data_IF_920283212056
#
_entry.id   IF_920283212056
#
_cell.length_a   1.000
_cell.length_b   1.000
_cell.length_c   1.000
_cell.angle_alpha   90.00
_cell.angle_beta   90.00
_cell.angle_gamma   90.00
#
_symmetry.space_group_name_H-M   'P 1'
#
loop_
_entity.id
_entity.type
_entity.pdbx_description
1 polymer ?
#
# COMPACT_ATOMS: atom_id res chain seq x y z
N UNK A 1 6.93 -3.85 -1.86
CA UNK A 1 6.62 -3.71 -2.79
C UNK A 1 8.00 -3.15 -3.44
N UNK A 2 8.41 -2.94 -4.80
CA UNK A 2 9.36 -2.92 -5.85
C UNK A 2 10.82 -3.11 -4.96
N UNK A 3 11.38 -4.43 -4.10
CA UNK A 3 12.24 -4.66 -3.64
C UNK A 3 12.52 -3.85 -2.26
N UNK A 4 11.38 -3.48 -1.79
CA UNK A 4 10.75 -3.03 -0.21
C UNK A 4 11.37 -4.03 1.06
N UNK A 5 10.72 -5.06 0.52
CA UNK A 5 10.80 -6.74 1.50
C UNK A 5 12.59 -6.51 1.28
N UNK A 6 13.19 -6.43 0.01
CA UNK A 6 13.90 -7.20 0.06
C UNK A 6 15.15 -6.13 0.71
N UNK A 7 14.89 -4.76 0.59
CA UNK A 7 15.66 -4.09 1.57
C UNK A 7 15.23 -4.31 2.77
N UNK A 8 14.64 -4.73 3.58
CA UNK A 8 14.21 -4.76 5.00
C UNK A 8 14.84 -6.41 5.22
N UNK A 9 14.57 -7.07 4.42
CA UNK A 9 15.22 -8.75 4.46
C UNK A 9 16.84 -8.51 4.80
N UNK A 10 17.84 -7.73 3.31
CA UNK A 10 18.69 -7.36 3.80
C UNK A 10 19.62 -6.47 4.89
N UNK A 11 18.66 -5.56 5.65
CA UNK A 11 18.51 -5.06 6.41
C UNK A 11 18.73 -5.65 8.22
N UNK A 12 17.54 -6.75 7.91
CA UNK A 12 17.70 -7.56 9.05
C UNK A 12 18.50 -8.38 8.80
N UNK A 13 19.11 -9.14 8.02
CA UNK A 13 19.89 -10.17 7.70
C UNK A 13 21.63 -9.55 8.39
N UNK A 14 21.95 -8.03 7.68
CA UNK A 14 23.27 -7.18 8.36
C UNK A 14 23.16 -7.03 9.95
N UNK A 15 21.85 -6.82 10.22
CA UNK A 15 21.85 -6.67 11.99
C UNK A 15 22.03 -8.42 12.46
N UNK A 16 21.76 -9.46 11.96
CA UNK A 16 22.20 -10.48 12.40
C UNK A 16 23.50 -10.84 12.47
N UNK A 17 24.35 -10.08 11.16
CA UNK A 17 25.44 -10.55 10.86
C UNK A 17 26.60 -9.59 11.50
N UNK A 18 26.32 -8.02 12.05
CA UNK A 18 27.07 -7.47 12.42
C UNK A 18 26.56 -6.91 13.72
N UNK A 19 27.41 -5.67 14.38
CA UNK A 19 26.61 -5.28 16.08
C UNK A 19 26.30 -3.86 15.23
N UNK A 20 25.25 -3.95 15.02
CA UNK A 20 24.24 -2.23 14.29
C UNK A 20 23.47 -2.05 15.28
N UNK A 21 23.55 -0.45 15.94
CA UNK A 21 22.95 -0.23 16.85
C UNK A 21 21.67 0.64 15.83
N UNK A 22 20.75 0.00 15.89
CA UNK A 22 19.41 -0.09 15.47
C UNK A 22 19.04 2.01 15.55
N UNK A 23 19.60 2.32 16.83
CA UNK A 23 19.02 4.06 16.94
C UNK A 23 19.86 4.61 16.20
N UNK A 24 21.09 4.26 15.32
CA UNK A 24 21.66 4.98 14.40
C UNK A 24 21.56 4.92 12.78
N UNK A 25 20.85 3.89 12.28
CA UNK A 25 21.15 3.67 10.94
C UNK A 25 20.14 5.14 10.20
N UNK A 26 21.00 5.42 9.75
CA UNK A 26 20.35 6.33 8.10
C UNK A 26 20.04 5.61 6.76
N UNK A 27 19.61 6.04 5.91
CA UNK A 27 19.22 5.89 4.90
C UNK A 27 19.71 6.88 3.98
N UNK A 28 20.88 6.21 2.99
CA UNK A 28 20.88 7.02 1.74
C UNK A 28 20.82 6.20 0.25
N UNK A 29 20.49 6.84 -0.90
CA UNK A 29 20.18 6.34 -2.03
C UNK A 29 20.32 7.61 -3.12
N UNK A 30 20.79 7.05 -4.07
CA UNK A 30 21.35 7.94 -5.37
C UNK A 30 19.98 7.41 -6.47
N UNK A 31 19.58 8.06 -7.75
CA UNK A 31 18.51 7.50 -9.08
C UNK A 31 17.64 6.06 -8.23
N UNK A 32 17.81 5.20 -8.57
CA UNK A 32 16.34 4.06 -8.19
C UNK A 32 16.82 4.07 -7.10
N UNK A 33 18.41 4.05 -6.43
CA UNK A 33 18.51 4.31 -4.86
C UNK A 33 17.82 5.30 -3.64
N UNK A 34 17.49 6.45 -4.86
CA UNK A 34 17.35 7.51 -4.53
C UNK A 34 15.85 7.78 -3.93
N UNK A 35 14.79 6.72 -5.28
CA UNK A 35 13.41 6.68 -5.04
C UNK A 35 13.51 5.78 -3.79
N UNK A 36 14.21 4.44 -3.87
CA UNK A 36 14.01 3.74 -3.30
C UNK A 36 14.42 4.26 -1.74
N UNK A 37 14.83 5.10 -1.11
CA UNK A 37 15.33 6.47 0.05
C UNK A 37 13.82 7.14 -0.03
N UNK A 38 13.33 7.73 -0.87
CA UNK A 38 11.69 8.49 -1.17
C UNK A 38 10.91 7.48 -0.32
N UNK A 39 10.71 6.60 -0.93
CA UNK A 39 9.80 5.61 -0.47
C UNK A 39 9.92 5.08 1.00
N UNK A 40 11.30 4.36 0.83
CA UNK A 40 10.89 4.09 2.64
C UNK A 40 11.43 4.67 3.65
N UNK A 41 12.05 6.06 3.83
CA UNK A 41 11.84 7.29 4.35
C UNK A 41 10.33 7.37 4.63
N UNK A 42 9.60 7.48 3.56
CA UNK A 42 8.22 8.06 3.82
C UNK A 42 7.26 6.78 4.74
N UNK A 43 7.33 6.05 4.66
CA UNK A 43 6.99 4.90 4.94
C UNK A 43 7.29 4.47 6.04
N UNK A 44 8.64 4.70 6.54
CA UNK A 44 9.42 3.80 7.67
C UNK A 44 10.36 4.73 8.28
N UNK A 45 10.42 6.43 8.58
CA UNK A 45 10.71 7.20 9.20
C UNK A 45 10.98 6.79 10.96
N UNK A 46 10.08 5.47 11.36
CA UNK A 46 10.90 5.08 12.73
C UNK A 46 11.62 3.89 12.41
N UNK A 47 12.58 3.81 11.26
CA UNK A 47 13.38 2.98 11.27
C UNK A 47 14.99 3.27 11.15
N UNK A 48 14.90 4.59 10.70
CA UNK A 48 16.07 5.56 10.41
C UNK A 48 16.21 6.63 11.44
N UNK A 49 17.28 7.06 11.72
CA UNK A 49 18.08 8.46 12.58
C UNK A 49 17.71 9.80 11.60
N UNK A 50 18.23 9.23 9.79
CA UNK A 50 18.07 10.20 9.43
C UNK A 50 18.01 9.87 7.76
N UNK A 51 17.98 10.14 6.56
CA UNK A 51 17.95 10.01 5.52
C UNK A 51 18.55 11.18 4.06
N UNK A 52 18.91 11.14 3.38
CA UNK A 52 19.27 11.14 2.07
C UNK A 52 18.83 10.80 1.01
N UNK A 53 17.64 11.10 0.12
CA UNK A 53 17.56 10.82 -0.92
C UNK A 53 18.05 11.59 -2.14
N UNK A 54 18.72 10.88 -3.19
CA UNK A 54 19.48 11.71 -4.34
C UNK A 54 18.67 11.36 -5.53
N UNK A 55 18.49 12.59 -6.53
CA UNK A 55 18.38 12.26 -7.71
C UNK A 55 16.81 11.12 -8.10
N UNK A 56 16.42 10.65 -7.55
CA UNK A 56 15.44 9.86 -7.65
C UNK A 56 14.08 10.03 -7.38
N UNK A 57 12.94 9.40 -8.14
CA UNK A 57 11.53 9.62 -8.81
C UNK A 57 11.03 9.82 -6.89
N UNK A 58 10.09 10.46 -6.50
CA UNK A 58 9.13 10.37 -5.57
C UNK A 58 7.65 10.44 -6.08
N UNK A 59 7.48 10.62 -7.13
CA UNK A 59 5.60 10.29 -7.87
C UNK A 59 5.71 9.85 -8.53
N UNK A 60 4.62 9.45 -9.28
CA UNK A 60 4.26 8.30 -10.83
C UNK A 60 4.26 9.48 -11.97
N UNK A 61 3.27 10.69 -11.77
CA UNK A 61 2.66 11.16 -13.19
C UNK A 61 3.57 12.16 -13.26
N UNK A 62 4.33 12.99 -12.77
CA UNK A 62 5.19 14.19 -13.01
C UNK A 62 6.63 13.46 -13.31
N UNK A 63 7.18 12.63 -12.85
CA UNK A 63 7.88 12.18 -13.47
C UNK A 63 8.01 11.40 -14.68
N UNK A 64 6.95 10.83 -14.89
CA UNK A 64 6.96 9.91 -16.29
C UNK A 64 6.16 11.10 -17.31
N UNK A 65 6.10 12.32 -16.89
CA UNK A 65 6.08 13.63 -17.93
C UNK A 65 4.47 13.39 -18.32
N UNK A 66 3.01 12.85 -17.67
CA UNK A 66 2.30 12.29 -18.19
C UNK A 66 1.33 13.78 -17.86
N UNK A 67 0.81 14.36 -19.53
CA UNK A 67 -0.11 15.25 -19.58
C UNK A 67 -1.82 14.63 -18.84
N UNK A 68 -2.57 15.65 -18.33
CA UNK A 68 -3.34 15.27 -17.82
C UNK A 68 -4.52 14.44 -18.64
N UNK A 69 -4.73 14.65 -20.31
CA UNK A 69 -5.21 14.05 -20.67
C UNK A 69 -4.52 12.80 -21.51
N UNK A 70 -3.59 12.24 -20.84
CA UNK A 70 -3.03 11.07 -21.07
C UNK A 70 -2.90 10.10 -20.04
N UNK A 71 -3.39 10.74 -18.44
CA UNK A 71 -4.00 9.95 -17.57
C UNK A 71 -4.64 8.30 -17.36
N UNK A 72 -3.89 7.47 -16.90
CA UNK A 72 -4.97 6.25 -16.87
C UNK A 72 -6.17 6.88 -16.12
N UNK A 73 -6.84 5.61 -16.11
CA UNK A 73 -8.43 5.42 -15.49
C UNK A 73 -8.15 6.06 -14.18
N UNK A 74 -9.47 6.52 -14.06
CA UNK A 74 -9.31 7.68 -12.26
C UNK A 74 -8.85 6.40 -10.86
N UNK A 75 -9.19 5.41 -11.20
CA UNK A 75 -8.27 4.22 -10.08
C UNK A 75 -7.14 4.47 -10.14
N UNK A 76 -6.64 4.01 -11.42
CA UNK A 76 -5.11 3.82 -11.54
C UNK A 76 -4.30 4.94 -10.98
N UNK A 77 -4.86 6.18 -11.14
CA UNK A 77 -4.67 7.30 -10.13
C UNK A 77 -5.02 7.46 -9.12
N UNK A 78 -6.10 6.78 -8.25
CA UNK A 78 -5.91 7.13 -6.88
C UNK A 78 -5.12 5.84 -6.66
N UNK A 79 -4.85 4.65 -6.88
CA UNK A 79 -3.96 3.62 -6.76
C UNK A 79 -2.59 3.77 -6.53
N UNK A 80 -1.91 5.09 -7.20
CA UNK A 80 -0.72 5.71 -7.10
C UNK A 80 -0.40 6.33 -5.88
N UNK A 81 -1.91 6.53 -4.89
CA UNK A 81 -1.78 7.22 -3.53
C UNK A 81 -1.04 6.23 -2.28
N UNK A 82 -0.84 4.92 -2.59
CA UNK A 82 0.03 3.51 -2.17
C UNK A 82 1.22 3.81 -1.76
N UNK A 83 2.02 4.90 -2.75
CA UNK A 83 3.47 4.60 -2.98
C UNK A 83 4.18 6.22 -3.42
N UNK A 84 3.36 7.31 -4.03
CA UNK A 84 3.74 8.61 -4.40
C UNK A 84 3.76 9.13 -3.32
N UNK A 85 5.55 9.91 -2.82
CA UNK A 85 5.19 10.40 -1.63
C UNK A 85 5.11 11.55 -1.11
N UNK A 86 4.74 12.34 -1.65
CA UNK A 86 3.91 13.91 -2.05
C UNK A 86 2.45 13.22 -0.70
N UNK A 87 1.96 12.44 -0.97
CA UNK A 87 1.20 12.21 0.07
C UNK A 87 1.28 11.95 1.62
N UNK A 88 2.32 11.29 1.67
CA UNK A 88 3.35 10.79 2.56
C UNK A 88 4.35 11.92 3.30
N UNK A 89 3.87 13.18 2.96
CA UNK A 89 5.34 14.02 3.29
C UNK A 89 5.37 14.38 4.36
N UNK A 90 4.18 14.44 5.31
CA UNK A 90 4.74 15.01 6.84
C UNK A 90 5.48 13.86 7.54
N UNK A 91 5.51 12.50 7.28
CA UNK A 91 5.87 11.58 7.75
C UNK A 91 7.55 11.92 7.98
N UNK A 92 8.04 12.47 6.62
CA UNK A 92 8.93 13.13 6.62
C UNK A 92 10.17 13.76 8.00
N UNK A 93 8.90 14.41 8.27
CA UNK A 93 8.91 15.32 9.64
C UNK A 93 9.12 14.72 11.15
N UNK A 94 9.62 13.36 11.04
CA UNK A 94 9.83 12.65 12.56
C UNK A 94 11.40 12.78 12.59
N UNK A 95 12.24 13.09 11.28
CA UNK A 95 13.30 12.52 11.16
C UNK A 95 14.12 14.15 9.87
N UNK A 96 15.47 14.07 10.27
CA UNK A 96 16.10 15.34 9.42
C UNK A 96 15.84 14.38 7.79
N UNK A 97 15.65 15.01 7.05
CA UNK A 97 16.09 14.65 5.30
C UNK A 97 16.94 16.15 5.02
N UNK A 98 17.93 15.24 4.14
CA UNK A 98 18.79 15.79 2.93
C UNK A 98 19.09 15.24 1.65
N UNK A 99 18.07 16.33 1.54
CA UNK A 99 17.76 15.62 -0.28
C UNK A 99 19.01 16.50 -1.22
N UNK A 100 19.31 15.60 -2.24
CA UNK A 100 20.96 15.96 -3.24
C UNK A 100 20.07 15.96 -4.52
N UNK A 101 20.50 16.45 -5.33
CA UNK A 101 20.20 16.52 -7.39
C UNK A 101 21.77 17.53 -7.69
N UNK A 102 21.72 16.77 -8.67
CA UNK A 102 22.59 17.61 -9.67
C UNK A 102 21.93 19.36 -10.34
N UNK A 103 22.66 19.86 -10.33
CA UNK A 103 22.03 21.60 -10.70
C UNK A 103 21.13 21.07 -12.06
N UNK A 104 22.08 20.44 -13.18
CA UNK A 104 21.18 20.15 -14.42
C UNK A 104 20.43 18.54 -14.56
N UNK A 105 20.85 17.55 -13.03
CA UNK A 105 19.91 16.50 -13.57
C UNK A 105 18.45 16.80 -13.85
N UNK A 106 17.75 16.26 -14.63
CA UNK A 106 16.84 16.14 -14.90
C UNK A 106 15.54 15.68 -13.90
N UNK A 107 16.29 14.66 -13.18
CA UNK A 107 15.83 14.00 -11.67
C UNK A 107 15.72 15.05 -10.75
N UNK A 108 16.34 15.87 -11.03
CA UNK A 108 16.01 17.86 -9.82
C UNK A 108 14.46 17.86 -9.94
N UNK A 109 13.56 17.25 -10.58
CA UNK A 109 12.52 17.48 -10.45
C UNK A 109 11.36 16.85 -9.30
N UNK A 110 12.16 15.85 -8.70
CA UNK A 110 11.63 14.88 -7.62
C UNK A 110 11.80 15.68 -6.37
N UNK A 111 12.85 16.05 -6.24
CA UNK A 111 13.02 17.05 -5.05
C UNK A 111 12.20 18.40 -5.25
N UNK A 112 12.14 18.89 -6.06
CA UNK A 112 11.44 20.29 -6.10
C UNK A 112 9.95 20.22 -5.92
N UNK A 113 9.36 18.69 -6.25
CA UNK A 113 8.28 18.29 -6.22
C UNK A 113 7.96 18.02 -4.68
N UNK A 114 8.91 17.33 -4.12
CA UNK A 114 8.78 17.08 -2.40
C UNK A 114 9.03 18.84 -1.68
N UNK A 115 9.87 19.67 -2.68
CA UNK A 115 10.21 21.18 -1.74
C UNK A 115 8.43 21.65 -1.61
N UNK A 116 8.12 21.94 -2.77
CA UNK A 116 6.62 22.30 -3.03
C UNK A 116 5.22 21.23 -1.91
N UNK A 117 5.94 19.81 -1.76
CA UNK A 117 5.23 19.34 -0.43
C UNK A 117 5.27 19.54 0.72
N UNK A 118 6.64 19.74 1.18
CA UNK A 118 6.61 20.43 2.41
C UNK A 118 6.49 21.73 2.44
N UNK A 119 6.53 22.43 1.54
CA UNK A 119 6.06 23.66 1.48
C UNK A 119 4.65 24.35 1.97
N UNK A 120 3.77 23.60 1.35
CA UNK A 120 2.19 23.31 1.60
C UNK A 120 2.01 22.96 3.33
N UNK A 121 2.94 21.87 3.98
CA UNK A 121 3.03 22.15 5.38
C UNK A 121 3.47 22.95 6.19
N UNK A 122 4.08 24.06 5.69
CA UNK A 122 4.60 25.19 6.25
C UNK A 122 5.56 24.61 6.76
N UNK A 123 6.93 23.39 5.82
CA UNK A 123 8.15 23.26 6.02
C UNK A 123 9.05 23.81 5.29
N UNK A 124 10.45 23.35 5.17
CA UNK A 124 11.72 23.71 3.91
C UNK A 124 12.21 22.24 4.19
N UNK A 125 12.56 21.94 2.69
CA UNK A 125 13.52 20.65 2.65
C UNK A 125 14.67 21.08 2.24
N UNK A 126 15.65 20.67 3.05
CA UNK A 126 17.45 20.90 2.98
C UNK A 126 17.14 20.39 1.58
N UNK A 127 17.28 21.04 0.81
CA UNK A 127 18.06 20.28 -0.69
C UNK A 127 19.54 20.60 -1.34
N UNK A 128 20.47 20.03 -1.20
CA UNK A 128 21.90 20.07 -1.56
C UNK A 128 21.83 20.08 -3.17
N UNK A 129 22.26 21.25 -3.96
CA UNK A 129 22.41 21.35 -5.39
C UNK A 129 23.47 20.92 -5.76
N UNK A 130 24.85 20.41 -6.07
CA UNK A 130 25.50 19.90 -6.66
C UNK A 130 25.39 20.89 -7.84
N UNK A 131 26.75 22.09 -8.18
CA UNK A 131 26.76 22.76 -8.81
C UNK A 131 27.37 22.14 -10.62
N UNK A 132 26.64 22.90 -11.65
CA UNK A 132 27.38 22.23 -13.05
C UNK A 132 26.98 20.55 -13.04
N UNK A 133 26.69 19.83 -11.80
CA UNK A 133 25.90 18.25 -12.02
C UNK A 133 25.11 17.80 -12.90
N UNK A 134 25.12 17.01 -13.94
CA UNK A 134 24.39 15.88 -13.76
C UNK A 134 23.78 15.00 -12.94
N UNK A 135 23.65 13.91 -13.49
CA UNK A 135 23.47 12.84 -12.53
C UNK A 135 24.41 11.93 -12.16
N UNK A 136 25.39 12.83 -11.29
CA UNK A 136 26.29 12.31 -10.43
C UNK A 136 26.45 13.12 -8.82
N UNK A 137 27.03 12.79 -8.11
CA UNK A 137 27.45 13.70 -6.91
C UNK A 137 28.70 14.49 -7.33
N UNK A 138 27.88 15.55 -7.16
CA UNK A 138 29.37 16.93 -6.66
C UNK A 138 30.10 16.02 -5.46
N UNK A 139 31.82 15.96 -5.29
CA UNK A 139 32.42 16.17 -4.20
C UNK A 139 31.99 17.04 -3.02
N UNK A 140 31.83 18.32 -2.94
CA UNK A 140 31.81 18.90 -1.36
C UNK A 140 29.98 18.81 -1.30
N UNK A 141 29.14 18.43 -2.01
CA UNK A 141 27.63 18.20 -1.36
C UNK A 141 28.03 16.59 -1.01
N UNK A 142 28.39 15.79 -1.85
CA UNK A 142 28.90 14.67 -0.90
C UNK A 142 29.38 14.36 0.31
N UNK A 143 30.51 15.15 0.59
CA UNK A 143 30.71 15.22 1.91
C UNK A 143 30.33 15.86 2.67
N UNK A 144 29.51 17.08 2.50
CA UNK A 144 28.23 17.75 3.76
C UNK A 144 27.17 16.60 3.59
N UNK A 145 26.60 15.70 2.75
CA UNK A 145 25.90 15.13 3.48
C UNK A 145 25.97 13.70 4.07
N UNK A 146 27.75 13.42 4.10
CA UNK A 146 28.12 12.08 4.44
C UNK A 146 28.43 13.01 6.33
N UNK A 147 29.06 14.11 6.41
CA UNK A 147 28.95 14.67 7.78
C UNK A 147 27.80 15.12 8.30
N UNK A 148 26.86 15.36 7.69
CA UNK A 148 25.65 14.88 8.03
C UNK A 148 24.92 14.04 8.47
N UNK A 149 25.26 13.04 7.87
CA UNK A 149 24.46 11.60 8.39
C UNK A 149 25.11 11.40 9.23
N UNK A 150 25.99 11.42 9.59
CA UNK A 150 27.72 11.12 10.44
C UNK A 150 27.01 12.35 11.96
N UNK A 151 27.08 12.87 11.67
CA UNK A 151 26.40 14.07 12.65
C UNK A 151 24.95 13.55 13.51
N UNK A 152 24.17 13.26 12.82
CA UNK A 152 22.91 12.25 12.91
C UNK A 152 22.74 11.60 13.65
N UNK A 153 24.13 10.57 12.97
CA UNK A 153 24.06 9.08 13.60
C UNK A 153 24.99 8.47 15.00
N UNK A 154 25.48 10.42 15.33
CA UNK A 154 26.54 10.28 16.60
C UNK A 154 25.63 10.53 17.59
N UNK A 155 24.05 10.37 17.93
CA UNK A 155 23.30 9.88 19.24
C UNK A 155 22.50 9.31 18.39
N UNK A 156 21.69 8.37 19.48
CA UNK A 156 20.77 7.23 19.70
C UNK A 156 19.41 8.06 19.00
N UNK A 157 18.67 7.48 18.53
CA UNK A 157 17.30 8.20 17.91
C UNK A 157 16.71 8.35 19.55
N UNK A 158 16.16 9.38 19.70
CA UNK A 158 15.36 9.44 21.13
C UNK A 158 13.47 9.09 20.88
N UNK A 159 12.93 8.46 21.69
CA UNK A 159 11.54 8.61 21.31
C UNK A 159 11.10 10.09 21.22
N UNK A 160 10.32 10.06 20.09
CA UNK A 160 10.01 11.36 19.35
C UNK A 160 9.57 11.91 20.74
N UNK A 161 9.38 13.09 20.76
CA UNK A 161 7.25 13.86 21.65
C UNK A 161 7.12 14.01 20.80
N UNK A 162 7.43 14.43 19.47
CA UNK A 162 6.14 14.65 18.85
C UNK A 162 5.89 13.96 17.19
N UNK A 163 5.10 13.19 17.43
CA UNK A 163 4.49 12.08 15.76
C UNK A 163 4.03 12.74 14.90
N UNK A 164 3.96 12.73 13.94
CA UNK A 164 3.10 13.03 12.16
C UNK A 164 3.13 11.53 11.92
N UNK A 165 1.72 11.30 11.63
CA UNK A 165 1.51 10.51 10.74
C UNK A 165 0.71 10.85 9.44
N UNK A 166 0.93 10.76 8.31
CA UNK A 166 0.28 10.54 7.19
C UNK A 166 0.01 9.57 6.25
N UNK A 167 -1.08 9.12 6.02
CA UNK A 167 -0.80 7.75 5.07
C UNK A 167 -2.46 8.09 4.09
N UNK A 168 -2.76 7.33 3.18
CA UNK A 168 -4.10 7.11 2.17
C UNK A 168 -4.61 5.18 2.73
N UNK A 169 -4.03 4.59 3.19
CA UNK A 169 -4.00 3.24 3.01
C UNK A 169 -3.57 2.45 4.77
N UNK A 170 -4.26 1.78 4.91
CA UNK A 170 -3.44 1.14 6.70
C UNK A 170 -2.21 0.19 5.98
N UNK A 171 -1.78 0.41 4.57
CA UNK A 171 -0.92 -0.27 4.56
C UNK A 171 0.84 -0.24 5.25
N UNK A 172 0.83 0.78 5.47
CA UNK A 172 1.74 2.31 5.97
C UNK A 172 1.25 2.56 7.45
N UNK A 173 0.54 1.86 8.30
CA UNK A 173 -0.39 2.57 9.32
C UNK A 173 0.31 3.05 10.62
N UNK A 174 1.84 2.90 10.39
CA UNK A 174 2.65 3.55 11.83
C UNK A 174 3.35 4.16 11.79
N UNK A 175 3.72 5.14 12.91
CA UNK A 175 5.17 5.68 13.03
C UNK A 175 5.27 5.76 14.34
N UNK A 176 6.51 4.92 14.59
CA UNK A 176 6.71 5.93 16.16
C UNK A 176 6.16 5.00 17.42
N UNK A 177 5.54 5.45 17.60
CA UNK A 177 4.32 5.22 19.01
C UNK A 177 2.89 5.18 18.64
N UNK A 178 2.56 6.06 17.31
CA UNK A 178 1.35 5.91 16.97
C UNK A 178 1.37 5.08 15.76
N UNK A 179 0.07 4.37 15.75
CA UNK A 179 -0.66 3.50 14.96
C UNK A 179 -1.99 3.63 14.54
N UNK A 180 -2.64 4.33 13.06
CA UNK A 180 -3.26 3.97 12.49
C UNK A 180 -4.31 2.39 12.33
N UNK A 181 -5.15 2.05 13.34
CA UNK A 181 -6.13 0.71 13.33
C UNK A 181 -7.38 0.56 12.42
N UNK A 182 -7.60 2.09 11.62
CA UNK A 182 -9.28 2.41 10.90
C UNK A 182 -8.51 3.66 10.66
N UNK A 183 -9.07 3.49 9.28
CA UNK A 183 -9.27 4.74 8.47
C UNK A 183 -10.98 5.16 8.28
N UNK A 184 -11.23 6.32 8.22
CA UNK A 184 -12.72 6.54 7.83
C UNK A 184 -13.19 6.09 5.91
N UNK A 185 -12.20 6.89 5.53
CA UNK A 185 -12.14 5.95 4.14
C UNK A 185 -10.92 6.07 3.44
N UNK A 186 -10.14 4.95 3.02
CA UNK A 186 -8.93 4.62 2.49
C UNK A 186 -9.08 5.22 1.16
N UNK A 187 -8.06 5.72 0.48
CA UNK A 187 -7.21 6.56 -0.67
C UNK A 187 -7.59 7.81 -0.09
N UNK A 188 -7.89 8.60 0.91
CA UNK A 188 -7.95 9.86 1.46
C UNK A 188 -6.57 10.12 2.17
N UNK A 189 -6.40 11.74 2.07
CA UNK A 189 -5.27 11.72 3.19
C UNK A 189 -6.01 11.69 4.51
N UNK A 190 -5.54 11.06 5.15
CA UNK A 190 -5.17 10.63 6.59
C UNK A 190 -4.29 10.94 7.47
N UNK A 191 -4.13 11.66 8.38
CA UNK A 191 -3.98 12.50 9.37
C UNK A 191 -3.92 12.00 11.06
N UNK A 192 -2.40 11.60 11.62
CA UNK A 192 -2.58 11.93 12.95
C UNK A 192 -1.13 12.66 13.44
N UNK A 193 -1.39 13.58 14.02
CA UNK A 193 -0.74 14.46 14.71
C UNK A 193 -0.43 14.09 16.52
N UNK A 194 0.31 13.70 16.86
CA UNK A 194 0.44 13.29 18.41
C UNK A 194 1.97 14.12 19.33
N UNK A 195 1.11 14.51 20.61
CA UNK A 195 2.29 15.41 21.47
C UNK A 195 2.88 14.38 22.62
N UNK A 196 3.51 14.04 23.05
CA UNK A 196 3.53 13.43 24.69
C UNK A 196 4.00 15.21 25.34
N UNK A 197 2.76 15.83 25.48
CA UNK A 197 2.67 16.99 26.83
C UNK A 197 3.69 16.93 28.23
N UNK A 198 3.02 16.00 28.74
CA UNK A 198 3.71 15.60 30.12
C UNK A 198 3.24 13.99 30.04
N UNK A 199 4.29 13.05 31.41
CA UNK A 199 4.31 11.96 31.68
C UNK A 199 2.68 11.40 31.84
N UNK A 200 1.60 12.18 32.04
CA UNK A 200 0.61 12.19 32.18
C UNK A 200 -0.63 12.69 31.28
N UNK A 201 -0.01 13.13 30.19
CA UNK A 201 -0.76 14.32 29.51
C UNK A 201 -0.32 14.21 28.02
N UNK A 202 -1.42 13.78 26.67
CA UNK A 202 -0.99 13.85 25.06
C UNK A 202 -2.04 14.46 24.51
N UNK A 203 -1.44 14.90 23.76
CA UNK A 203 -2.48 15.76 22.43
C UNK A 203 -2.65 15.14 21.24
N UNK A 204 -3.56 14.68 20.69
CA UNK A 204 -3.65 14.10 19.48
C UNK A 204 -4.79 15.14 18.55
N UNK A 205 -4.38 15.18 17.18
CA UNK A 205 -5.40 15.86 16.34
C UNK A 205 -5.19 14.90 15.01
N UNK A 206 -6.69 14.26 14.92
CA UNK A 206 -6.80 13.39 13.96
C UNK A 206 -7.57 14.41 11.98
N UNK A 207 -7.48 13.40 11.22
CA UNK A 207 -8.25 13.51 10.01
C UNK A 207 -8.63 12.40 9.31
N UNK A 208 -9.63 11.73 8.93
CA UNK A 208 -9.73 11.04 8.62
C UNK A 208 -9.22 9.59 8.77
N UNK A 209 -9.28 9.02 10.39
CA UNK A 209 -9.01 8.37 11.14
C UNK A 209 -9.96 8.10 12.24
N UNK A 210 -11.02 6.54 11.68
CA UNK A 210 -11.88 5.94 12.87
C UNK A 210 -11.06 4.88 13.87
N UNK A 211 -10.17 4.96 14.24
CA UNK A 211 -9.25 4.08 15.53
C UNK A 211 -7.83 4.07 15.06
N UNK A 212 -7.48 4.50 16.26
CA UNK A 212 -5.97 4.59 16.33
C UNK A 212 -5.55 4.12 17.93
N UNK A 213 -3.88 3.62 17.66
CA UNK A 213 -3.32 2.81 19.25
C UNK A 213 -2.17 3.55 19.16
N UNK A 214 -2.22 3.87 21.10
CA UNK A 214 -0.87 4.85 21.33
C UNK A 214 0.31 3.83 21.96
N UNK A 215 1.40 4.18 22.01
CA UNK A 215 2.69 2.92 22.49
C UNK A 215 3.70 3.86 23.42
N UNK A 216 4.23 3.20 23.78
CA UNK A 216 4.16 1.97 24.95
C UNK A 216 3.06 2.39 26.17
N UNK A 217 1.88 1.90 25.80
CA UNK A 217 0.46 1.64 26.62
C UNK A 217 1.14 1.95 28.33
N UNK A 218 1.66 1.34 28.75
CA UNK A 218 2.18 0.87 30.39
C UNK A 218 2.50 1.83 30.93
N UNK A 219 3.54 2.57 30.04
CA UNK A 219 3.78 3.93 30.90
C UNK A 219 2.94 5.30 30.90
N UNK A 220 2.16 5.27 29.51
CA UNK A 220 1.27 5.69 29.26
C UNK A 220 -0.01 5.66 29.52
N UNK A 221 -0.42 5.02 30.67
CA UNK A 221 -1.62 4.17 31.36
C UNK A 221 -2.09 5.40 32.01
N UNK A 222 -3.12 5.71 32.09
CA UNK A 222 -3.99 6.60 33.05
C UNK A 222 -3.54 8.10 32.14
N UNK A 223 -3.14 7.85 31.15
CA UNK A 223 -2.28 9.33 30.72
C UNK A 223 -4.11 10.31 30.04
N UNK A 224 -4.37 11.17 30.54
CA UNK A 224 -5.15 12.15 29.76
C UNK A 224 -5.00 12.41 28.36
N UNK A 225 -5.43 11.89 27.41
CA UNK A 225 -5.76 11.99 25.67
C UNK A 225 -6.66 13.29 25.82
N UNK A 226 -5.60 14.32 25.00
CA UNK A 226 -6.85 15.04 24.22
C UNK A 226 -6.79 14.97 22.90
N UNK A 227 -8.05 14.52 21.96
CA UNK A 227 -8.32 13.95 21.12
C UNK A 227 -9.31 14.71 20.58
N UNK A 228 -8.93 15.16 19.21
CA UNK A 228 -9.83 16.42 19.07
C UNK A 228 -10.80 17.44 20.25
N UNK A 229 -12.14 17.08 19.68
CA UNK A 229 -12.76 17.91 20.73
C UNK A 229 -13.39 16.50 22.05
N UNK A 230 -12.27 15.61 22.01
CA UNK A 230 -12.51 14.76 23.09
C UNK A 230 -11.50 14.97 24.21
N UNK A 231 -11.93 14.58 25.44
CA UNK A 231 -11.05 14.25 26.38
C UNK A 231 -11.00 12.71 26.82
N UNK A 232 -9.83 12.08 26.91
CA UNK A 232 -10.02 10.42 27.29
C UNK A 232 -8.88 10.34 28.72
N UNK A 233 -9.27 9.15 29.08
CA UNK A 233 -7.96 8.36 29.54
C UNK A 233 -7.77 6.99 28.95
N UNK A 234 -6.64 7.35 28.93
CA UNK A 234 -6.00 6.22 28.25
C UNK A 234 -6.03 4.68 29.26
N UNK A 235 -6.44 3.41 28.70
CA UNK A 235 -6.83 2.25 29.05
C UNK A 235 -5.24 1.68 28.50
N UNK A 236 -5.01 0.14 29.59
CA UNK A 236 -4.06 -0.69 29.40
C UNK A 236 -3.80 -0.73 27.62
N UNK A 237 -4.34 -0.66 26.90
CA UNK A 237 -4.14 -1.34 25.54
C UNK A 237 -3.93 -0.28 24.55
N UNK A 238 -4.37 1.15 24.90
CA UNK A 238 -3.20 2.37 24.37
C UNK A 238 -4.21 2.69 23.03
N UNK A 239 -5.54 1.71 22.86
CA UNK A 239 -6.85 1.98 21.83
C UNK A 239 -7.50 2.92 21.72
N UNK A 240 -7.79 4.01 20.73
CA UNK A 240 -8.72 4.77 20.94
C UNK A 240 -9.58 4.74 19.68
N UNK A 241 -10.76 4.85 19.65
CA UNK A 241 -11.93 4.53 18.51
C UNK A 241 -12.97 5.79 18.33
N UNK A 242 -13.33 6.17 17.44
CA UNK A 242 -14.84 6.97 17.42
C UNK A 242 -15.95 6.61 17.18
N UNK A 243 -17.02 6.63 18.11
CA UNK A 243 -18.38 6.47 17.80
C UNK A 243 -19.33 7.13 18.33
N UNK A 244 -20.17 7.13 17.19
CA UNK A 244 -21.60 8.08 17.22
C UNK A 244 -20.56 10.01 17.51
N UNK A 245 -19.63 9.76 16.62
CA UNK A 245 -18.79 10.86 16.09
C UNK A 245 -17.56 11.59 17.86
N UNK A 246 -17.81 10.72 18.31
CA UNK A 246 -17.13 10.86 19.73
C UNK A 246 -16.25 9.89 19.89
N UNK A 247 -15.05 10.07 20.58
CA UNK A 247 -13.56 9.25 21.07
C UNK A 247 -13.80 8.74 22.52
N UNK A 248 -13.39 7.33 21.88
CA UNK A 248 -14.09 6.59 23.13
C UNK A 248 -13.04 5.64 23.27
N UNK A 249 -12.39 4.66 24.29
CA UNK A 249 -11.14 3.83 25.02
C UNK A 249 -11.53 3.00 24.79
N UNK A 250 -10.67 1.85 23.65
CA UNK A 250 -10.83 0.54 23.81
C UNK A 250 -10.87 -0.29 22.22
N UNK A 251 -11.09 -1.48 22.13
CA UNK A 251 -10.64 -1.64 20.88
C UNK A 251 -12.73 -1.13 20.15
N UNK A 252 -12.20 -0.75 18.68
CA UNK A 252 -14.17 -0.50 17.85
C UNK A 252 -14.37 -1.46 18.03
N UNK A 253 -15.68 -1.88 17.98
CA UNK A 253 -16.77 -2.67 17.99
C UNK A 253 -16.66 -3.67 16.62
N UNK A 254 -16.41 -4.94 16.74
CA UNK A 254 -16.42 -5.82 16.12
C UNK A 254 -17.95 -6.08 15.91
N UNK A 255 -18.33 -5.26 14.86
CA UNK A 255 -19.85 -5.69 14.30
C UNK A 255 -19.79 -6.52 13.03
N UNK A 256 -21.43 -7.59 13.67
CA UNK A 256 -20.89 -9.22 13.59
C UNK A 256 -21.97 -9.44 12.21
N UNK A 257 -21.70 -9.66 11.14
CA UNK A 257 -20.25 -10.25 11.11
C UNK A 257 -19.13 -9.69 9.81
N UNK A 258 -19.46 -7.99 10.22
CA UNK A 258 -18.50 -7.26 9.55
C UNK A 258 -17.30 -7.42 9.60
N UNK A 259 -16.82 -7.99 7.98
CA UNK A 259 -15.21 -7.61 7.33
C UNK A 259 -15.05 -5.76 7.37
N UNK A 260 -13.71 -5.94 8.02
CA UNK A 260 -13.32 -4.55 7.69
C UNK A 260 -11.99 -4.40 7.24
N UNK A 261 -11.71 -3.41 6.70
CA UNK A 261 -10.48 -3.19 6.49
C UNK A 261 -9.55 -3.13 7.75
N UNK A 262 -8.07 -3.55 7.89
CA UNK A 262 -6.98 -3.22 8.35
C UNK A 262 -5.91 -3.57 8.02
N UNK A 263 -4.76 -3.77 8.61
CA UNK A 263 -3.29 -3.82 8.30
C UNK A 263 -3.15 -4.73 7.65
N UNK A 264 -2.45 -5.01 7.10
CA UNK A 264 -2.09 -6.19 6.19
C UNK A 264 -4.10 -7.15 5.29
N UNK A 265 -4.67 -6.29 5.04
CA UNK A 265 -5.74 -6.62 4.98
C UNK A 265 -7.33 -5.62 4.66
N UNK A 266 -7.07 -5.21 2.99
CA UNK A 266 -7.42 -3.75 3.12
C UNK A 266 -7.72 -3.43 0.94
N UNK A 267 -7.06 -4.35 0.48
CA UNK A 267 -7.10 -4.19 -0.72
C UNK A 267 -5.62 -3.19 -1.20
N UNK A 268 -5.76 -2.91 -2.53
CA UNK A 268 -6.39 -3.52 -4.27
C UNK A 268 -5.93 -4.80 -3.94
N UNK A 269 -6.30 -5.62 -5.76
CA UNK A 269 -5.71 -6.98 -5.78
C UNK A 269 -4.39 -7.30 -5.63
N UNK A 270 -3.62 -6.38 -5.67
CA UNK A 270 -2.00 -6.77 -5.42
C UNK A 270 -2.07 -6.73 -4.21
N UNK A 271 -2.71 -6.57 -3.40
CA UNK A 271 -2.11 -6.28 -1.54
C UNK A 271 -2.15 -8.06 -1.16
N UNK A 272 -2.89 -8.89 -1.56
CA UNK A 272 -2.76 -10.35 -1.75
C UNK A 272 -1.28 -10.92 -1.92
N UNK A 273 -0.47 -10.44 -2.84
CA UNK A 273 0.67 -11.02 -3.34
C UNK A 273 1.82 -10.31 -1.99
N UNK A 274 1.48 -9.90 -1.51
CA UNK A 274 2.35 -9.20 0.10
C UNK A 274 2.38 -10.05 1.49
N UNK A 275 1.84 -11.84 0.91
CA UNK A 275 2.02 -12.40 2.31
C UNK A 275 1.68 -13.51 1.08
N UNK A 276 1.72 -15.30 2.39
CA UNK A 276 1.84 -16.19 1.48
C UNK A 276 0.22 -16.89 0.65
N UNK A 277 0.78 -17.28 -0.49
CA UNK A 277 -0.45 -17.42 -1.14
C UNK A 277 -0.14 -18.50 -1.64
N UNK A 278 -1.51 -19.14 -2.48
CA UNK A 278 -1.51 -20.12 -3.39
C UNK A 278 -2.48 -20.16 -4.90
N UNK A 279 -2.45 -20.36 -6.06
CA UNK A 279 -2.78 -20.47 -7.19
C UNK A 279 -3.50 -21.69 -7.78
N UNK A 280 -4.94 -21.94 -7.52
CA UNK A 280 -6.00 -22.84 -7.78
C UNK A 280 -6.73 -22.58 -9.08
N UNK A 281 -5.64 -23.78 -9.82
CA UNK A 281 -6.33 -23.61 -11.14
C UNK A 281 -8.11 -24.57 -10.92
N UNK A 282 -8.73 -23.96 -12.15
CA UNK A 282 -10.02 -24.49 -12.18
C UNK A 282 -10.14 -25.98 -12.42
N UNK A 283 -11.05 -26.89 -11.42
CA UNK A 283 -11.31 -28.47 -11.45
C UNK A 283 -11.84 -28.90 -12.93
N UNK A 284 -12.59 -27.90 -13.67
CA UNK A 284 -12.88 -28.70 -15.67
C UNK A 284 -12.86 -27.33 -15.63
N UNK A 285 -12.96 -27.51 -17.43
CA UNK A 285 -13.06 -26.52 -18.13
C UNK A 285 -13.95 -25.50 -17.51
N UNK A 286 -14.23 -24.12 -18.38
CA UNK A 286 -14.99 -22.89 -17.95
C UNK A 286 -16.23 -23.62 -19.40
N UNK A 287 -17.70 -23.37 -19.23
CA UNK A 287 -18.87 -23.46 -20.10
C UNK A 287 -18.06 -23.04 -21.83
N UNK A 288 -17.81 -21.74 -21.71
CA UNK A 288 -17.51 -20.88 -22.73
C UNK A 288 -16.10 -20.90 -23.11
N UNK A 289 -15.69 -21.44 -24.76
CA UNK A 289 -14.38 -21.04 -24.63
C UNK A 289 -13.86 -20.20 -24.66
N UNK A 290 -14.37 -19.30 -24.96
CA UNK A 290 -13.24 -18.03 -25.03
C UNK A 290 -12.94 -18.00 -23.71
N UNK A 291 -14.03 -18.05 -23.13
CA UNK A 291 -13.76 -17.50 -21.59
C UNK A 291 -12.33 -18.94 -20.72
N UNK A 292 -12.50 -19.94 -21.01
CA UNK A 292 -11.45 -21.20 -21.01
C UNK A 292 -10.55 -21.19 -21.28
N UNK A 293 -10.12 -20.03 -23.01
CA UNK A 293 -9.09 -19.61 -23.41
C UNK A 293 -8.52 -18.63 -22.68
N UNK A 294 -9.03 -17.62 -22.07
CA UNK A 294 -8.62 -16.16 -21.37
C UNK A 294 -7.68 -16.59 -20.29
N UNK A 295 -8.83 -17.73 -19.28
CA UNK A 295 -8.31 -18.75 -18.03
C UNK A 295 -7.01 -19.17 -18.33
N UNK A 296 -6.67 -20.33 -19.51
CA UNK A 296 -5.53 -20.46 -19.87
C UNK A 296 -4.37 -19.40 -20.27
N UNK A 297 -4.69 -18.58 -20.73
CA UNK A 297 -3.98 -17.39 -21.24
C UNK A 297 -3.21 -16.88 -19.75
N UNK A 298 -3.96 -16.03 -19.29
CA UNK A 298 -3.64 -15.37 -17.79
C UNK A 298 -3.27 -16.43 -16.67
N UNK A 299 -3.28 -17.57 -16.34
CA UNK A 299 -2.26 -18.57 -15.58
C UNK A 299 -0.87 -18.81 -16.41
N UNK A 300 -0.82 -19.03 -17.55
CA UNK A 300 0.44 -18.99 -17.78
C UNK A 300 1.19 -17.28 -18.40
N UNK A 301 0.44 -16.68 -18.47
CA UNK A 301 0.94 -15.67 -18.23
C UNK A 301 1.64 -15.06 -16.48
N UNK A 302 0.77 -15.51 -15.95
CA UNK A 302 1.09 -14.97 -14.29
C UNK A 302 2.56 -15.89 -13.56
N UNK A 303 2.11 -17.15 -14.44
CA UNK A 303 3.40 -18.18 -14.20
C UNK A 303 4.74 -17.60 -14.71
N UNK A 304 4.81 -17.18 -16.22
CA UNK A 304 6.27 -16.65 -16.62
C UNK A 304 6.32 -15.30 -16.17
N UNK A 305 5.67 -14.37 -15.85
CA UNK A 305 5.99 -12.33 -14.90
C UNK A 305 5.90 -13.25 -13.96
N UNK A 306 5.61 -14.21 -12.58
CA UNK A 306 6.04 -14.24 -11.02
C UNK A 306 7.47 -14.56 -11.94
N UNK A 307 8.03 -16.08 -12.39
CA UNK A 307 9.38 -16.10 -12.22
C UNK A 307 9.92 -15.45 -12.94
N UNK A 308 10.09 -14.28 -13.87
CA UNK A 308 11.11 -12.90 -14.59
C UNK A 308 11.15 -11.85 -13.57
N UNK A 309 9.85 -11.42 -12.86
CA UNK A 309 10.23 -10.16 -11.66
C UNK A 309 10.40 -11.01 -10.60
N UNK A 310 9.65 -11.67 -10.11
CA UNK A 310 10.24 -11.96 -8.61
C UNK A 310 11.04 -12.79 -8.48
N UNK A 311 11.35 -13.66 -8.96
CA UNK A 311 12.04 -15.02 -9.44
C UNK A 311 11.71 -15.98 -8.46
N UNK A 312 10.41 -16.27 -8.23
CA UNK A 312 10.32 -17.65 -7.51
C UNK A 312 9.37 -18.32 -8.79
N UNK A 313 8.86 -19.80 -8.41
CA UNK A 313 8.35 -20.64 -9.07
C UNK A 313 6.72 -20.09 -8.21
N UNK A 314 5.89 -20.03 -9.31
CA UNK A 314 4.20 -19.62 -8.36
C UNK A 314 3.96 -20.99 -7.92
N UNK A 315 3.55 -20.83 -6.69
CA UNK A 315 2.66 -22.22 -6.06
C UNK A 315 1.07 -22.26 -6.85
N UNK A 316 1.35 -23.32 -7.76
CA UNK A 316 -0.10 -23.72 -8.31
C UNK A 316 -0.22 -25.07 -8.08
N UNK A 317 -1.83 -25.02 -7.90
CA UNK A 317 -2.29 -26.42 -7.23
C UNK A 317 -3.47 -26.78 -7.83
N UNK A 318 -3.69 -27.76 -8.23
CA UNK A 318 -5.03 -28.18 -8.59
C UNK A 318 -6.03 -28.55 -7.02
N UNK A 319 -7.83 -28.60 -7.53
CA UNK A 319 -8.19 -28.80 -6.24
C UNK A 319 -7.95 -29.23 -5.04
N UNK A 320 -7.73 -30.89 -5.62
CA UNK A 320 -7.22 -32.17 -4.65
C UNK A 320 -5.87 -31.98 -3.85
N UNK A 321 -4.79 -30.80 -4.18
CA UNK A 321 -4.04 -30.43 -3.95
C UNK A 321 -4.17 -29.39 -2.60
N UNK A 322 -5.22 -28.90 -2.55
CA UNK A 322 -5.04 -27.83 -1.85
C UNK A 322 -5.62 -28.01 -0.32
N UNK A 323 -4.57 -27.87 0.49
CA UNK A 323 -4.93 -28.35 2.03
C UNK A 323 -6.13 -27.63 3.13
N UNK A 324 -6.20 -28.07 4.20
CA UNK A 324 -6.54 -27.30 5.30
C UNK A 324 -5.63 -25.90 5.78
N UNK A 325 -4.29 -26.12 5.66
CA UNK A 325 -3.27 -25.58 5.89
C UNK A 325 -3.44 -23.82 4.77
N UNK A 326 -3.82 -24.34 4.09
CA UNK A 326 -3.58 -23.37 2.64
C UNK A 326 -4.85 -22.39 2.63
N UNK A 327 -5.50 -23.29 2.85
CA UNK A 327 -7.33 -22.28 3.67
C UNK A 327 -7.19 -21.84 4.71
N UNK A 328 -6.24 -21.88 5.68
CA UNK A 328 -5.86 -21.45 6.97
C UNK A 328 -5.26 -19.98 7.20
N UNK A 329 -3.86 -20.13 5.88
CA UNK A 329 -2.94 -19.24 6.39
C UNK A 329 -2.21 -18.76 5.09
N UNK A 330 -3.22 -19.07 4.21
CA UNK A 330 -2.43 -18.51 2.85
C UNK A 330 -3.69 -17.83 2.09
N UNK A 331 -3.56 -16.85 1.27
CA UNK A 331 -4.60 -16.24 0.43
C UNK A 331 -4.28 -16.91 -0.93
N UNK A 332 -5.93 -17.00 -1.31
CA UNK A 332 -6.70 -17.75 -2.38
C UNK A 332 -6.45 -17.17 -3.36
N UNK A 333 -5.46 -17.85 -4.43
CA UNK A 333 -5.68 -16.98 -5.85
C UNK A 333 -6.41 -18.17 -6.83
N UNK A 334 -7.62 -17.69 -7.01
CA UNK A 334 -8.80 -18.65 -8.07
C UNK A 334 -8.98 -17.90 -9.56
N UNK A 335 -8.50 -19.26 -10.08
CA UNK A 335 -9.24 -18.64 -11.46
C UNK A 335 -10.19 -19.69 -11.92
N UNK A 336 -10.70 -19.54 -12.39
CA UNK A 336 -12.09 -20.01 -13.53
C UNK A 336 -13.98 -19.20 -13.25
N UNK A 337 -14.61 -19.78 -13.24
CA UNK A 337 -15.97 -19.30 -12.72
C UNK A 337 -16.20 -20.18 -11.97
N UNK A 338 -17.69 -19.93 -10.92
CA UNK A 338 -17.98 -20.91 -9.78
C UNK A 338 -18.82 -22.57 -10.39
N UNK A 339 -19.04 -22.81 -11.74
CA UNK A 339 -18.68 -23.94 -12.10
C UNK A 339 -17.61 -24.67 -12.05
N UNK A 340 -16.76 -24.04 -12.81
CA UNK A 340 -15.44 -24.58 -12.88
C UNK A 340 -14.31 -24.80 -11.87
N UNK A 341 -14.50 -23.82 -10.85
CA UNK A 341 -13.73 -23.90 -9.36
C UNK A 341 -14.79 -23.86 -8.55
N UNK A 342 -15.11 -24.94 -7.67
CA UNK A 342 -15.73 -25.15 -6.38
C UNK A 342 -15.59 -23.98 -5.08
N UNK A 343 -13.54 -23.83 -5.54
CA UNK A 343 -13.83 -22.56 -4.45
C UNK A 343 -14.13 -21.21 -4.50
N UNK A 344 -14.12 -20.67 -5.77
CA UNK A 344 -15.30 -19.43 -6.51
C UNK A 344 -15.97 -19.66 -5.60
N UNK A 345 -17.12 -21.17 -5.92
CA UNK A 345 -18.37 -21.21 -5.50
C UNK A 345 -18.49 -20.61 -4.20
N UNK A 346 -17.67 -21.32 -3.39
CA UNK A 346 -17.39 -21.69 -2.18
C UNK A 346 -17.42 -19.54 -1.39
N UNK A 347 -16.29 -19.21 -1.49
CA UNK A 347 -15.87 -17.68 -1.52
C UNK A 347 -16.35 -16.72 -1.80
N UNK A 348 -17.39 -16.88 -2.91
CA UNK A 348 -17.87 -15.68 -3.97
C UNK A 348 -18.78 -14.63 -2.80
N UNK A 349 -17.69 -13.05 -3.25
CA UNK A 349 -18.87 -12.46 -2.22
C UNK A 349 -20.07 -11.46 -2.60
N UNK A 350 -21.19 -11.86 -1.74
CA UNK A 350 -22.24 -11.29 -2.44
C UNK A 350 -22.25 -10.50 -3.52
N UNK A 351 -21.61 -9.58 -3.25
CA UNK A 351 -21.28 -8.13 -4.46
C UNK A 351 -21.48 -8.83 -5.99
N UNK A 352 -20.38 -10.24 -6.08
CA UNK A 352 -20.96 -11.15 -6.98
C UNK A 352 -22.09 -12.22 -6.92
N UNK A 353 -22.94 -11.29 -7.88
CA UNK A 353 -24.31 -12.45 -7.73
C UNK A 353 -24.69 -13.22 -9.38
N UNK A 354 -25.32 -14.17 -9.27
CA UNK A 354 -26.07 -14.66 -10.28
C UNK A 354 -25.36 -14.76 -11.46
N UNK A 355 -24.13 -15.69 -10.89
CA UNK A 355 -22.83 -15.86 -11.87
C UNK A 355 -23.04 -17.43 -12.23
N UNK A 356 -23.95 -17.22 -13.49
CA UNK A 356 -24.18 -18.54 -14.13
C UNK A 356 -23.61 -18.53 -15.70
N UNK A 357 -24.07 -19.56 -16.21
CA UNK A 357 -23.78 -19.68 -17.42
C UNK A 357 -23.87 -18.35 -18.34
N UNK A 358 -25.26 -17.83 -18.37
CA UNK A 358 -25.68 -16.73 -19.24
C UNK A 358 -25.30 -15.21 -18.49
N UNK A 359 -24.64 -14.76 -17.27
CA UNK A 359 -24.79 -13.57 -16.80
C UNK A 359 -23.51 -13.95 -15.51
N UNK A 360 -23.45 -12.78 -15.34
CA UNK A 360 -22.77 -12.28 -13.90
C UNK A 360 -23.28 -11.04 -13.82
N UNK A 361 -23.98 -10.57 -12.57
CA UNK A 361 -24.11 -9.15 -11.49
C UNK A 361 -23.41 -9.16 -10.89
N UNK A 362 -22.38 -7.98 -11.51
CA UNK A 362 -21.94 -6.69 -9.98
C UNK A 362 -22.58 -5.88 -9.98
N UNK A 363 -22.77 -4.75 -8.56
CA UNK A 363 -23.44 -3.71 -8.66
C UNK A 363 -24.64 -3.49 -8.98
N UNK A 364 -25.58 -4.86 -9.51
CA UNK A 364 -26.97 -4.51 -9.85
C UNK A 364 -26.99 -4.70 -11.08
N UNK A 365 -25.46 -4.64 -11.79
CA UNK A 365 -25.39 -4.51 -13.35
C UNK A 365 -24.96 -6.27 -13.63
N UNK A 366 -25.73 -6.25 -14.91
CA UNK A 366 -25.84 -7.61 -15.63
C UNK A 366 -24.56 -7.85 -16.80
N UNK A 367 -23.32 -8.49 -16.71
CA UNK A 367 -23.30 -8.71 -17.61
C UNK A 367 -22.63 -9.87 -18.53
N UNK A 368 -22.89 -10.43 -19.84
CA UNK A 368 -22.88 -11.54 -20.49
C UNK A 368 -21.48 -12.56 -20.26
N UNK A 369 -21.72 -13.59 -19.34
CA UNK A 369 -21.08 -14.50 -18.93
C UNK A 369 -20.26 -15.23 -20.03
N UNK A 370 -20.66 -15.24 -21.12
CA UNK A 370 -19.48 -15.83 -22.41
C UNK A 370 -18.36 -14.60 -22.47
N UNK A 371 -18.39 -13.50 -22.38
CA UNK A 371 -17.54 -12.44 -22.68
C UNK A 371 -17.05 -11.74 -21.25
N UNK A 372 -17.55 -11.74 -20.18
CA UNK A 372 -17.46 -11.01 -19.07
C UNK A 372 -16.34 -11.44 -18.15
N UNK A 373 -16.05 -11.59 -17.23
CA UNK A 373 -15.18 -12.07 -15.87
C UNK A 373 -15.18 -10.76 -15.10
N UNK A 374 -15.11 -11.05 -13.70
CA UNK A 374 -15.25 -10.46 -12.57
C UNK A 374 -13.61 -10.50 -11.93
N UNK A 375 -12.56 -9.86 -11.75
CA UNK A 375 -11.52 -9.73 -10.85
C UNK A 375 -11.82 -9.17 -9.80
N UNK A 376 -11.53 -9.88 -8.69
CA UNK A 376 -11.42 -9.04 -6.93
C UNK A 376 -10.54 -9.83 -6.11
N UNK A 377 -10.24 -8.84 -5.18
CA UNK A 377 -9.98 -9.09 -4.04
C UNK A 377 -11.07 -9.00 -3.01
N UNK A 378 -11.06 -10.41 -1.87
CA UNK A 378 -12.03 -10.37 -0.60
C UNK A 378 -11.68 -11.42 0.79
N UNK A 379 -12.14 -10.65 1.81
CA UNK A 379 -11.21 -11.36 2.67
C UNK A 379 -12.14 -12.77 2.76
N UNK A 380 -11.15 -13.63 3.27
CA UNK A 380 -11.95 -15.23 2.96
C UNK A 380 -12.86 -14.91 4.54
N UNK A 381 -12.86 -14.33 5.49
CA UNK A 381 -13.29 -14.68 7.01
C UNK A 381 -13.08 -12.81 7.52
N UNK A 382 -13.78 -12.82 8.85
CA UNK A 382 -13.35 -11.30 9.66
C UNK A 382 -12.57 -11.59 10.47
N UNK A 383 -12.56 -13.59 11.01
CA UNK A 383 -11.76 -13.35 12.03
C UNK A 383 -9.72 -13.80 11.13
N UNK A 384 -9.47 -13.78 10.16
CA UNK A 384 -8.59 -14.37 9.09
C UNK A 384 -8.15 -13.31 8.08
N UNK A 385 -6.44 -12.69 8.29
CA UNK A 385 -6.16 -12.09 7.68
C UNK A 385 -5.26 -12.96 6.50
N UNK A 386 -6.74 -13.30 5.80
CA UNK A 386 -6.28 -14.38 4.34
C UNK A 386 -7.15 -13.51 3.89
N UNK A 387 -6.95 -13.19 2.15
CA UNK A 387 -8.14 -12.96 1.32
C UNK A 387 -8.25 -14.44 -0.01
N UNK A 388 -9.30 -14.10 -0.34
CA UNK A 388 -9.65 -14.64 -1.53
C UNK A 388 -9.34 -13.62 -2.89
N UNK A 389 -8.81 -13.94 -3.61
CA UNK A 389 -8.61 -13.16 -5.34
C UNK A 389 -9.23 -14.06 -6.51
N UNK A 390 -9.93 -13.40 -6.96
CA UNK A 390 -10.83 -14.23 -8.16
C UNK A 390 -10.06 -13.74 -9.62
N UNK A 391 -9.74 -14.57 -10.58
CA UNK A 391 -9.53 -14.27 -11.90
C UNK A 391 -8.45 -13.53 -12.23
N UNK A 392 -7.52 -12.79 -11.26
CA UNK A 392 -6.39 -12.00 -11.45
C UNK A 392 -5.25 -12.61 -10.94
N UNK A 393 -3.71 -11.55 -10.71
CA UNK A 393 -2.86 -11.58 -10.45
C UNK A 393 -1.79 -10.10 -9.72
N UNK A 394 -0.82 -10.28 -9.57
CA UNK A 394 -0.29 -8.60 -9.61
C UNK A 394 -0.61 -7.63 -10.95
N UNK A 395 -1.10 -6.51 -10.71
CA UNK A 395 -2.14 -6.05 -11.68
C UNK A 395 -0.98 -5.05 -12.88
N UNK A 396 0.33 -4.73 -12.30
CA UNK A 396 0.62 -4.08 -13.28
C UNK A 396 1.57 -5.19 -14.57
N UNK A 397 1.21 -5.25 -15.59
CA UNK A 397 1.61 -5.74 -17.27
C UNK A 397 2.95 -5.10 -17.63
N UNK A 398 3.26 -5.94 -19.01
CA UNK A 398 4.62 -5.78 -19.52
C UNK A 398 5.19 -4.21 -19.83
N UNK A 399 3.89 -3.28 -20.39
CA UNK A 399 3.83 -1.98 -20.59
C UNK A 399 4.53 -0.75 -19.58
N UNK A 400 4.17 -1.50 -18.15
CA UNK A 400 4.67 -0.94 -17.03
C UNK A 400 6.18 -1.39 -16.86
N UNK A 401 6.63 -1.56 -16.99
CA UNK A 401 8.44 -2.31 -16.96
C UNK A 401 9.24 -1.62 -17.48
N UNK A 402 8.95 -0.27 -18.37
CA UNK A 402 9.67 0.48 -18.64
C UNK A 402 10.45 1.03 -17.55
N UNK A 403 9.63 1.78 -16.34
CA UNK A 403 10.29 2.24 -15.29
C UNK A 403 10.05 1.46 -13.84
N UNK A 404 10.58 1.62 -12.60
CA UNK A 404 10.27 1.08 -11.61
C UNK A 404 8.36 1.65 -11.01
N UNK A 405 8.58 3.49 -11.58
CA UNK A 405 7.66 4.18 -10.72
C UNK A 405 6.38 3.97 -11.33
N UNK A 406 5.80 2.67 -12.55
CA UNK A 406 4.94 2.46 -12.89
C UNK A 406 4.60 0.99 -12.45
N UNK A 407 5.35 0.49 -11.74
CA UNK A 407 5.15 -1.07 -11.58
C UNK A 407 3.80 -0.68 -9.99
N UNK A 408 3.02 0.18 -9.92
CA UNK A 408 2.12 0.28 -8.97
C UNK A 408 0.75 -0.56 -9.04
N UNK A 409 0.02 -0.58 -8.84
CA UNK A 409 -1.19 -1.18 -9.04
C UNK A 409 -2.00 -1.06 -9.76
N UNK A 410 -2.45 -1.61 -10.83
CA UNK A 410 -3.45 -1.05 -11.56
C UNK A 410 -5.09 -1.35 -11.72
N UNK A 411 -5.67 -2.20 -10.83
CA UNK A 411 -7.11 -2.59 -10.61
C UNK A 411 -7.07 -2.40 -9.21
N UNK A 412 -8.30 -1.75 -8.78
CA UNK A 412 -8.47 -1.41 -7.43
C UNK A 412 -9.13 -2.94 -6.60
N UNK A 413 -9.86 -2.82 -5.93
CA UNK A 413 -10.58 -4.29 -5.13
C UNK A 413 -11.47 -5.06 -6.42
N UNK A 414 -12.00 -4.28 -6.52
CA UNK A 414 -12.89 -5.16 -8.29
C UNK A 414 -12.63 -4.38 -9.49
N UNK A 415 -12.73 -5.06 -10.25
CA UNK A 415 -13.00 -4.87 -11.90
C UNK A 415 -13.59 -5.67 -13.06
N UNK A 416 -14.52 -5.67 -13.48
CA UNK A 416 -15.24 -6.48 -15.10
C UNK A 416 -14.47 -5.89 -16.17
N UNK A 417 -13.91 -7.30 -16.11
CA UNK A 417 -13.60 -7.22 -18.07
C UNK A 417 -14.37 -7.64 -19.02
N UNK A 418 -13.80 -7.15 -20.60
CA UNK A 418 -14.56 -7.42 -21.76
C UNK A 418 -13.68 -8.64 -21.63
N UNK A 419 -13.59 -9.57 -22.24
CA UNK A 419 -12.87 -10.18 -22.79
C UNK A 419 -13.19 -10.36 -24.53
N UNK A 420 -13.56 -10.11 -24.85
CA UNK A 420 -13.52 -9.42 -26.60
C UNK A 420 -12.42 -8.68 -26.68
N UNK A 421 -11.99 -7.95 -26.19
CA UNK A 421 -10.69 -7.54 -26.67
C UNK A 421 -9.43 -7.99 -25.68
N UNK A 422 -9.04 -8.94 -26.64
CA UNK A 422 -7.37 -9.67 -26.00
C UNK A 422 -6.68 -8.83 -25.04
N UNK A 423 -6.26 -9.04 -24.22
CA UNK A 423 -5.40 -9.45 -22.74
C UNK A 423 -4.04 -8.01 -24.04
N UNK A 424 -3.08 -7.73 -22.93
CA UNK A 424 -2.11 -6.54 -23.79
C UNK A 424 -1.56 -6.58 -22.53
N UNK A 425 0.01 -5.55 -23.16
CA UNK A 425 1.11 -5.18 -21.61
C UNK A 425 0.49 -4.26 -20.94
N UNK A 426 -0.59 -3.85 -20.71
CA UNK A 426 -1.33 -2.81 -20.43
C UNK A 426 -2.32 -3.23 -19.31
N UNK A 427 -3.55 -4.17 -19.79
CA UNK A 427 -4.76 -4.80 -18.94
C UNK A 427 -5.02 -6.58 -19.79
N UNK A 428 -5.45 -7.42 -18.72
CA UNK A 428 -6.11 -8.25 -18.91
C UNK A 428 -7.15 -8.31 -19.81
N UNK A 429 -7.52 -7.34 -20.32
CA UNK A 429 -8.91 -7.23 -21.14
C UNK A 429 -9.17 -5.80 -21.33
N UNK A 430 -10.21 -5.45 -21.93
CA UNK A 430 -11.04 -4.29 -21.84
C UNK A 430 -11.73 -3.96 -20.04
N UNK A 431 -11.42 -3.16 -19.09
CA UNK A 431 -12.05 -2.97 -17.92
C UNK A 431 -13.40 -2.29 -18.37
N UNK A 432 -14.34 -2.87 -17.81
CA UNK A 432 -15.81 -2.18 -18.24
C UNK A 432 -16.54 -1.46 -17.27
N UNK A 433 -16.24 -1.87 -15.43
CA UNK A 433 -16.41 -1.38 -14.96
C UNK A 433 -14.78 -1.95 -13.48
N UNK A 434 -15.02 -0.89 -13.15
CA UNK A 434 -14.05 -0.98 -11.54
C UNK A 434 -14.51 -0.50 -10.48
N UNK A 435 -13.71 -0.47 -9.29
CA UNK A 435 -14.30 0.32 -7.83
C UNK A 435 -13.59 -0.42 -6.97
N UNK A 436 -13.33 0.20 -5.67
CA UNK A 436 -13.05 -0.02 -4.58
C UNK A 436 -14.41 -1.11 -3.48
N UNK A 437 -14.24 -1.53 -2.76
CA UNK A 437 -14.97 -1.92 -1.50
C UNK A 437 -14.56 -0.93 -0.71
N UNK A 438 -15.43 -0.22 0.10
CA UNK A 438 -15.59 0.65 1.70
C UNK A 438 -14.86 -0.35 2.58
N UNK A 439 -14.79 0.97 3.73
CA UNK A 439 -14.03 0.11 5.01
C UNK A 439 -14.68 -1.23 6.13
N UNK A 440 -16.13 -1.45 5.00
CA UNK A 440 -16.51 -2.83 5.44
C UNK A 440 -16.32 -3.92 4.31
N UNK A 441 -15.68 -3.61 3.77
CA UNK A 441 -15.71 -4.31 2.37
C UNK A 441 -16.87 -4.43 1.82
N UNK A 442 -17.90 -3.67 1.64
CA UNK A 442 -18.77 -3.23 0.98
C UNK A 442 -18.87 -2.31 -0.17
N UNK A 443 -19.66 -2.52 -1.02
CA UNK A 443 -20.16 -1.48 -2.09
C UNK A 443 -20.29 -0.38 -2.05
N UNK A 444 -19.26 0.64 -2.57
CA UNK A 444 -19.88 2.10 -2.27
C UNK A 444 -21.09 2.24 -2.87
N UNK A 445 -21.97 3.11 -2.34
CA UNK A 445 -23.24 3.44 -2.34
C UNK A 445 -23.15 4.32 -4.02
N UNK A 446 -21.93 5.47 -3.19
CA UNK A 446 -22.17 6.63 -4.15
C UNK A 446 -21.30 6.42 -5.62
N UNK A 447 -21.89 6.33 -6.87
CA UNK A 447 -20.78 6.73 -7.99
C UNK A 447 -19.39 7.55 -7.72
N UNK A 448 -18.08 6.95 -7.67
CA UNK A 448 -17.39 7.94 -7.56
C UNK A 448 -17.02 9.16 -7.55
N UNK A 449 -17.07 9.94 -7.11
CA UNK A 449 -16.83 11.77 -7.77
C UNK A 449 -15.22 11.61 -8.21
N UNK A 450 -15.69 12.01 -9.64
CA UNK A 450 -14.48 12.08 -10.78
C UNK A 450 -13.11 12.91 -10.46
#
# INVERSE_FOLDING_TARGET
FAGEVDVHEALGHVKQNYPVDNSRVSIRGFSMGGAGCWHLGAHYTDRFIAMSPGAGFAETAQYNRMAPENYPAWYVQRLWGQYDVPGYVRNLFNLPVVAYSGEKDKQIQAARVMEQAFQREGQTLTHLIGPGMGHRYHPDSLKSIVEQMEQASASRRPLPKRVTLQTQTLRYPKMHWVTALRLTEHWQDSRIDAEIVSDRKLRVHTQNIAALQLTPWGEMQGAQVEIDDTVVTLGSEGTLHRQAGKWRVGEPPRGNPTLVKRHGQQGPIDDAFLAPFVVVVPASPAAHPGIQSWIDFEIAYLKRRWRALFRGELPVKTLDQVTPEDLLQKNLVLFGTPQSNPLIRKYLPAVVSNWDEQQVVIRGQAYPANTHLPLLIYPQSGEQKTYVVINSGPTFRDDHDRTNSLQNPKLPDWAVIDIRQPPNGSAPGKVVAADFFDEHWQLKTTKPTQ
#
